data_IF_678545140856
#
_entry.id   IF_678545140856
#
_cell.length_a   1.000
_cell.length_b   1.000
_cell.length_c   1.000
_cell.angle_alpha   90.00
_cell.angle_beta   90.00
_cell.angle_gamma   90.00
#
_symmetry.space_group_name_H-M   'P 1'
#
loop_
_entity.id
_entity.type
_entity.pdbx_description
1 polymer ?
#
# COMPACT_ATOMS: atom_id res chain seq x y z
N UNK A 1 43.37 -46.33 10.04
CA UNK A 1 42.54 -45.27 9.05
C UNK A 1 41.27 -44.46 9.26
N UNK A 2 42.02 -43.13 8.95
CA UNK A 2 40.73 -42.32 8.44
C UNK A 2 40.83 -42.54 6.86
N UNK A 3 39.61 -41.97 6.44
CA UNK A 3 39.35 -40.68 6.10
C UNK A 3 37.78 -40.30 6.34
N UNK A 4 37.34 -39.09 7.20
CA UNK A 4 37.19 -38.23 6.74
C UNK A 4 35.88 -37.76 6.32
N UNK A 5 35.28 -36.22 5.99
CA UNK A 5 34.09 -35.71 5.85
C UNK A 5 32.93 -35.60 6.58
N UNK A 6 32.95 -34.50 7.32
CA UNK A 6 32.92 -33.08 7.09
C UNK A 6 31.96 -32.52 6.99
N UNK A 7 30.83 -31.46 7.91
CA UNK A 7 30.02 -31.09 7.55
C UNK A 7 29.31 -30.35 8.93
N UNK A 8 29.81 -29.12 9.37
CA UNK A 8 29.50 -28.08 10.47
C UNK A 8 28.07 -27.38 9.74
N UNK A 9 26.93 -27.43 10.79
CA UNK A 9 26.44 -26.47 10.78
C UNK A 9 25.43 -25.97 12.45
N UNK A 10 26.38 -25.47 12.69
CA UNK A 10 26.35 -24.25 13.89
C UNK A 10 24.73 -24.04 14.21
N UNK A 11 24.62 -24.62 15.75
CA UNK A 11 24.37 -24.26 16.73
C UNK A 11 24.28 -23.34 17.35
N UNK A 12 23.99 -22.03 17.32
CA UNK A 12 23.41 -20.91 17.76
C UNK A 12 22.20 -20.07 17.65
N UNK A 13 21.52 -20.29 18.64
CA UNK A 13 20.38 -19.36 19.06
C UNK A 13 19.23 -19.25 18.28
N UNK A 14 18.57 -19.78 18.50
CA UNK A 14 16.94 -19.58 18.41
C UNK A 14 16.16 -19.87 19.66
N UNK A 15 16.48 -18.91 20.49
CA UNK A 15 15.49 -18.61 21.81
C UNK A 15 14.77 -17.19 22.10
N UNK A 16 16.21 -16.01 21.56
CA UNK A 16 15.27 -14.98 22.26
C UNK A 16 14.91 -14.05 21.26
N UNK A 17 14.65 -14.36 20.31
CA UNK A 17 13.77 -13.52 19.04
C UNK A 17 12.21 -13.79 19.63
N UNK A 18 11.58 -15.07 20.34
CA UNK A 18 10.34 -15.75 21.04
C UNK A 18 10.00 -14.43 22.18
N UNK A 19 10.35 -13.77 22.42
CA UNK A 19 9.73 -13.13 23.52
C UNK A 19 8.89 -11.44 23.60
N UNK A 20 9.64 -10.73 22.34
CA UNK A 20 9.51 -9.87 21.79
C UNK A 20 8.31 -9.08 20.56
N UNK A 21 8.24 -11.19 19.63
CA UNK A 21 7.27 -10.55 18.36
C UNK A 21 5.87 -11.38 18.77
N UNK A 22 5.60 -11.70 19.93
CA UNK A 22 4.21 -12.54 20.18
C UNK A 22 3.16 -11.48 20.35
N UNK A 23 2.94 -10.34 19.70
CA UNK A 23 1.79 -9.51 19.68
C UNK A 23 1.14 -9.11 17.94
N UNK A 24 1.85 -9.66 16.75
CA UNK A 24 1.25 -9.62 15.93
C UNK A 24 0.83 -11.52 15.00
N UNK A 25 -0.55 -11.32 14.79
CA UNK A 25 -1.07 -12.40 14.41
C UNK A 25 -1.19 -12.63 12.56
N UNK A 26 -0.51 -12.14 12.33
CA UNK A 26 -0.62 -11.78 10.99
C UNK A 26 0.51 -12.04 9.62
N UNK A 27 0.98 -13.20 9.59
CA UNK A 27 1.85 -14.20 8.68
C UNK A 27 0.91 -14.56 7.59
N UNK A 28 0.14 -15.68 7.59
CA UNK A 28 -0.76 -16.17 6.57
C UNK A 28 -1.42 -15.13 5.33
N UNK A 29 -1.67 -14.38 5.16
CA UNK A 29 -1.75 -13.44 4.07
C UNK A 29 -1.14 -13.24 3.14
N UNK A 30 -0.05 -12.82 3.08
CA UNK A 30 0.88 -12.35 2.44
C UNK A 30 1.43 -13.63 1.21
N UNK A 31 1.00 -14.65 1.71
CA UNK A 31 1.55 -16.18 0.75
C UNK A 31 0.42 -16.21 0.17
N UNK A 32 -0.68 -15.93 0.29
CA UNK A 32 -1.85 -15.94 -0.80
C UNK A 32 -1.74 -15.15 -1.67
N UNK A 33 -1.89 -14.02 -1.46
CA UNK A 33 -1.97 -13.02 -2.62
C UNK A 33 -1.20 -12.59 -3.37
N UNK A 34 0.10 -12.68 -3.27
CA UNK A 34 1.83 -12.59 -3.90
C UNK A 34 2.62 -13.91 -4.24
N UNK A 35 1.72 -14.84 -4.47
CA UNK A 35 2.34 -16.25 -5.94
C UNK A 35 2.20 -15.79 -7.22
N UNK A 36 2.03 -14.86 -7.54
CA UNK A 36 1.75 -14.14 -9.13
C UNK A 36 2.98 -13.91 -9.70
N UNK A 37 3.56 -13.67 -8.88
CA UNK A 37 4.85 -12.36 -9.51
C UNK A 37 6.07 -13.00 -9.36
N UNK A 38 6.83 -14.09 -10.42
CA UNK A 38 8.35 -14.61 -10.49
C UNK A 38 8.72 -14.29 -11.98
N UNK A 39 9.52 -13.17 -12.47
CA UNK A 39 10.42 -13.46 -13.52
C UNK A 39 11.45 -12.69 -13.94
N UNK A 40 12.03 -12.23 -13.99
CA UNK A 40 13.68 -12.09 -14.42
C UNK A 40 14.53 -10.94 -13.77
N UNK A 41 15.88 -10.85 -14.01
CA UNK A 41 17.01 -10.23 -13.34
C UNK A 41 17.24 -9.29 -14.01
N UNK A 42 17.26 -7.77 -13.57
CA UNK A 42 18.52 -6.63 -13.30
C UNK A 42 18.51 -6.04 -12.82
N UNK A 43 19.61 -6.40 -11.54
CA UNK A 43 19.32 -5.65 -9.95
C UNK A 43 19.99 -4.00 -9.84
N UNK A 44 20.26 -3.40 -10.42
CA UNK A 44 20.79 -1.98 -10.28
C UNK A 44 19.61 -0.94 -10.39
N UNK A 45 18.26 -1.22 -10.61
CA UNK A 45 17.16 -0.11 -10.26
C UNK A 45 16.31 -0.42 -9.33
N UNK A 46 16.26 -1.36 -8.69
CA UNK A 46 15.59 -1.76 -7.54
C UNK A 46 15.14 -1.53 -6.29
N UNK A 47 16.77 -1.47 -5.80
CA UNK A 47 17.34 -0.91 -4.81
C UNK A 47 17.11 0.30 -4.53
N UNK A 48 17.11 1.08 -5.39
CA UNK A 48 16.81 2.67 -5.52
C UNK A 48 14.91 3.13 -5.70
N UNK A 49 14.17 2.06 -5.75
CA UNK A 49 12.80 1.79 -5.74
C UNK A 49 12.19 1.78 -4.46
N UNK A 50 12.87 0.42 -3.79
CA UNK A 50 12.16 0.40 -2.52
C UNK A 50 12.73 1.28 -1.14
N UNK A 51 14.33 1.51 -1.73
CA UNK A 51 14.80 2.83 -1.13
C UNK A 51 14.04 3.99 -1.02
N UNK A 52 12.89 4.43 -1.81
CA UNK A 52 12.77 5.33 -2.45
C UNK A 52 11.17 6.21 -1.54
N UNK A 53 10.57 4.30 -1.32
CA UNK A 53 9.49 3.95 -0.63
C UNK A 53 9.74 3.98 0.51
N UNK A 54 11.15 3.34 1.19
CA UNK A 54 10.98 3.92 3.00
C UNK A 54 12.16 5.16 2.98
N UNK A 55 12.48 6.06 2.44
CA UNK A 55 12.79 7.47 2.61
C UNK A 55 11.46 8.56 2.55
N UNK A 56 10.14 8.07 2.06
CA UNK A 56 9.03 8.77 2.44
C UNK A 56 9.08 9.69 3.86
N UNK A 57 8.27 10.97 3.87
CA UNK A 57 8.60 11.15 5.14
C UNK A 57 7.43 11.01 6.00
N UNK A 58 6.50 10.01 5.64
CA UNK A 58 5.67 9.16 6.93
C UNK A 58 6.70 8.15 7.29
N UNK A 59 7.32 7.94 6.42
CA UNK A 59 8.43 6.55 6.97
C UNK A 59 9.49 6.74 7.86
N UNK A 60 10.17 7.87 7.71
CA UNK A 60 10.78 8.61 8.68
C UNK A 60 10.54 8.84 9.90
N UNK A 61 9.12 9.27 9.74
CA UNK A 61 8.55 9.96 11.10
C UNK A 61 7.82 8.93 11.54
N UNK A 62 7.85 7.01 11.08
CA UNK A 62 7.90 6.41 11.88
C UNK A 62 8.49 5.61 12.40
N UNK A 63 9.44 5.76 11.49
CA UNK A 63 11.58 5.48 12.29
C UNK A 63 11.93 5.89 13.16
N UNK A 64 11.56 7.16 13.26
CA UNK A 64 12.41 7.80 14.87
C UNK A 64 11.35 7.80 15.48
N UNK A 65 9.82 7.48 15.45
CA UNK A 65 9.22 6.67 16.70
C UNK A 65 8.66 5.37 17.39
N UNK A 66 9.53 4.60 16.29
CA UNK A 66 9.72 3.51 16.08
C UNK A 66 11.26 3.62 17.13
N UNK A 67 12.48 4.05 16.89
CA UNK A 67 13.22 4.00 17.97
C UNK A 67 13.28 4.82 18.71
N UNK A 68 12.55 5.96 19.35
CA UNK A 68 12.14 6.61 20.64
C UNK A 68 10.93 5.11 21.49
N UNK A 69 10.44 4.45 20.90
CA UNK A 69 9.95 3.28 21.77
C UNK A 69 10.76 2.20 21.99
N UNK A 70 11.91 1.99 21.21
CA UNK A 70 12.80 1.29 21.35
C UNK A 70 13.71 1.69 23.18
N UNK A 71 14.03 2.82 22.68
CA UNK A 71 14.58 3.75 23.94
C UNK A 71 13.79 3.96 25.34
N UNK A 72 12.44 3.66 25.32
CA UNK A 72 11.58 3.73 26.42
C UNK A 72 10.75 5.23 26.85
N UNK A 73 11.32 5.89 26.06
CA UNK A 73 10.72 7.02 26.18
C UNK A 73 9.41 7.63 25.38
N UNK A 74 8.98 6.23 24.54
CA UNK A 74 7.73 6.97 24.14
C UNK A 74 6.37 6.06 24.69
N UNK A 75 6.36 5.24 25.43
CA UNK A 75 5.32 4.66 26.17
C UNK A 75 3.83 5.09 26.53
N UNK A 76 4.26 6.70 26.30
CA UNK A 76 2.69 7.40 26.91
C UNK A 76 1.69 7.36 25.19
N UNK A 77 2.84 7.07 24.18
CA UNK A 77 1.86 7.15 23.06
C UNK A 77 1.29 6.39 22.16
N UNK A 78 1.79 4.77 22.39
CA UNK A 78 0.82 3.70 22.02
C UNK A 78 -0.45 3.63 22.93
N UNK A 79 -0.42 3.53 24.05
CA UNK A 79 -1.56 3.70 25.16
C UNK A 79 -2.61 4.66 23.97
N UNK A 80 -2.26 6.00 24.15
CA UNK A 80 -2.82 7.29 23.14
C UNK A 80 -3.57 6.64 22.09
N UNK A 81 -2.88 5.68 21.32
CA UNK A 81 -3.21 5.47 19.94
C UNK A 81 -4.01 4.03 20.34
N UNK A 82 -4.03 3.11 21.18
CA UNK A 82 -5.44 2.03 21.70
C UNK A 82 -5.89 2.87 22.17
N UNK A 83 -5.96 3.64 23.02
CA UNK A 83 -7.44 4.65 23.55
C UNK A 83 -8.11 5.03 22.32
N UNK A 84 -7.60 5.87 21.29
CA UNK A 84 -8.18 6.38 20.54
C UNK A 84 -9.29 5.28 19.66
N UNK A 85 -8.33 4.32 19.07
CA UNK A 85 -8.78 3.09 18.38
C UNK A 85 -10.14 1.98 18.86
N UNK A 86 -9.56 2.35 20.17
CA UNK A 86 -11.04 1.47 21.54
C UNK A 86 -12.64 2.69 21.34
N UNK A 87 -12.29 3.79 21.52
CA UNK A 87 -13.05 4.64 21.49
C UNK A 87 -13.50 4.83 20.07
N UNK A 88 -12.79 4.60 18.93
CA UNK A 88 -13.47 4.81 17.55
C UNK A 88 -14.17 3.54 17.14
N UNK A 89 -13.61 1.89 17.81
CA UNK A 89 -14.74 0.99 17.99
C UNK A 89 -16.06 0.98 19.10
N UNK A 90 -15.72 1.67 19.88
CA UNK A 90 -17.10 2.07 20.93
C UNK A 90 -17.76 2.49 20.13
N UNK A 91 -18.03 3.65 19.20
CA UNK A 91 -18.36 4.34 18.51
C UNK A 91 -19.15 3.46 17.57
N UNK A 92 -18.59 3.54 16.42
CA UNK A 92 -18.58 2.14 15.52
C UNK A 92 -19.67 1.03 16.08
N UNK A 93 -19.79 0.47 17.39
CA UNK A 93 -20.70 -0.46 18.28
C UNK A 93 -21.68 0.26 18.60
N UNK A 94 -21.47 1.82 18.86
CA UNK A 94 -23.02 2.94 19.52
C UNK A 94 -23.66 2.53 17.78
N UNK A 95 -23.30 2.97 16.89
CA UNK A 95 -24.21 3.43 15.62
C UNK A 95 -24.53 1.97 14.78
N UNK A 96 -24.40 0.90 15.68
CA UNK A 96 -24.86 -0.48 14.90
C UNK A 96 -24.02 -1.02 13.88
N UNK A 97 -22.77 -0.28 13.97
CA UNK A 97 -22.20 -1.16 12.75
C UNK A 97 -21.93 0.06 11.39
N UNK A 98 -23.06 1.03 11.63
CA UNK A 98 -22.74 2.08 10.55
C UNK A 98 -21.42 2.91 10.16
N UNK A 99 -20.25 2.36 9.68
CA UNK A 99 -19.52 3.37 9.05
C UNK A 99 -19.77 4.55 8.40
N UNK A 100 -20.71 4.93 7.71
CA UNK A 100 -21.08 6.03 7.21
C UNK A 100 -21.75 6.92 8.53
N UNK A 101 -22.66 6.75 9.26
CA UNK A 101 -22.56 7.34 10.68
C UNK A 101 -21.43 8.10 10.97
N UNK A 102 -20.07 7.17 11.39
CA UNK A 102 -18.56 7.45 12.01
C UNK A 102 -18.06 8.06 11.28
N UNK A 103 -18.45 8.02 10.18
CA UNK A 103 -17.25 8.69 8.55
C UNK A 103 -18.03 10.62 9.10
N UNK A 104 -19.15 10.58 9.29
CA UNK A 104 -19.38 11.89 9.09
C UNK A 104 -19.82 12.57 10.83
N UNK A 105 -18.81 11.93 11.65
CA UNK A 105 -18.95 12.04 12.98
C UNK A 105 -17.37 12.93 13.02
N UNK A 106 -17.76 14.38 13.46
CA UNK A 106 -16.50 15.18 13.75
C UNK A 106 -16.63 15.18 15.45
N UNK A 107 -15.22 15.15 15.65
CA UNK A 107 -14.44 14.98 17.17
C UNK A 107 -14.55 16.32 17.43
N UNK A 108 -14.41 17.11 18.75
CA UNK A 108 -13.98 18.04 19.25
C UNK A 108 -12.72 18.03 20.15
N UNK A 109 -11.95 18.72 20.05
CA UNK A 109 -10.90 18.75 20.43
C UNK A 109 -10.83 18.63 21.93
N UNK A 110 -11.73 18.97 22.93
CA UNK A 110 -12.25 18.22 24.20
C UNK A 110 -12.55 17.43 24.08
N UNK A 111 -13.14 16.85 23.20
CA UNK A 111 -13.59 15.31 23.61
C UNK A 111 -12.64 14.69 23.56
N UNK A 112 -11.96 15.18 22.18
CA UNK A 112 -10.71 13.91 22.28
C UNK A 112 -9.56 14.17 23.32
N UNK A 113 -9.42 15.02 24.42
CA UNK A 113 -8.43 15.67 25.25
C UNK A 113 -9.36 14.98 27.05
N UNK A 114 -10.39 14.97 26.74
CA UNK A 114 -11.42 14.26 27.88
C UNK A 114 -11.10 12.39 27.80
N UNK A 115 -11.38 12.42 26.64
CA UNK A 115 -11.83 10.66 26.71
C UNK A 115 -10.04 10.42 26.49
N UNK A 116 -9.36 10.77 26.29
CA UNK A 116 -7.83 10.09 26.15
C UNK A 116 -6.72 11.23 26.75
N UNK A 117 -6.01 10.49 27.32
CA UNK A 117 -4.89 11.22 27.83
C UNK A 117 -3.68 11.74 26.98
N UNK A 118 -4.17 12.51 25.78
CA UNK A 118 -3.41 12.59 24.83
C UNK A 118 -1.91 13.78 24.56
N UNK A 119 -1.18 13.13 24.95
CA UNK A 119 -0.03 14.07 24.78
C UNK A 119 -0.31 14.93 23.28
N UNK A 120 0.63 15.86 22.94
CA UNK A 120 0.43 16.82 21.39
C UNK A 120 1.32 15.53 20.66
N UNK A 121 0.12 15.99 19.14
CA UNK A 121 0.37 15.36 17.94
C UNK A 121 1.83 15.13 17.54
N UNK A 122 2.55 14.46 17.13
CA UNK A 122 3.85 14.25 16.17
C UNK A 122 3.80 14.72 15.14
N UNK A 123 3.14 14.30 14.58
CA UNK A 123 2.45 14.94 12.98
C UNK A 123 2.47 16.30 12.88
N UNK A 124 1.17 17.02 14.12
CA UNK A 124 2.00 18.09 13.94
C UNK A 124 2.80 19.21 14.27
N UNK A 125 3.91 18.37 14.67
CA UNK A 125 5.34 18.99 14.82
C UNK A 125 5.79 19.31 13.71
N UNK A 126 5.49 17.83 12.84
CA UNK A 126 6.18 18.12 11.13
C UNK A 126 5.29 18.84 10.51
N UNK A 127 4.18 19.67 10.35
CA UNK A 127 3.53 20.42 9.88
C UNK A 127 3.40 21.89 10.29
N UNK A 128 3.90 21.83 11.96
CA UNK A 128 3.34 23.36 12.18
C UNK A 128 4.64 24.33 13.44
N UNK A 129 5.38 23.37 12.95
CA UNK A 129 7.06 24.26 13.60
C UNK A 129 7.64 24.78 12.66
N UNK A 130 8.47 25.85 13.02
CA UNK A 130 8.96 26.70 12.41
C UNK A 130 10.51 26.15 12.16
N UNK A 131 10.96 25.43 10.95
CA UNK A 131 11.95 25.18 10.19
C UNK A 131 11.64 23.31 10.31
N UNK A 132 12.83 22.03 9.59
CA UNK A 132 13.13 22.52 8.86
C UNK A 132 12.55 21.62 7.35
N UNK A 133 13.09 21.41 6.47
CA UNK A 133 11.78 20.66 5.82
C UNK A 133 12.38 18.92 5.51
N UNK A 134 10.85 18.57 5.95
CA UNK A 134 10.61 17.14 5.54
C UNK A 134 11.04 16.67 4.41
N UNK A 135 11.01 15.80 3.97
CA UNK A 135 11.18 15.58 2.67
C UNK A 135 10.39 15.01 1.66
N UNK A 136 8.80 15.98 2.30
CA UNK A 136 8.13 16.80 1.12
C UNK A 136 8.24 17.84 0.39
N UNK A 137 9.21 18.52 1.64
CA UNK A 137 10.34 20.49 1.29
C UNK A 137 11.53 19.66 0.82
N UNK A 138 12.12 18.93 0.49
CA UNK A 138 13.77 18.88 0.14
C UNK A 138 13.73 19.16 -1.44
N UNK A 139 14.04 20.68 -1.13
CA UNK A 139 14.49 20.78 -2.93
C UNK A 139 15.48 19.76 -3.04
N UNK A 140 15.53 19.12 -3.89
CA UNK A 140 16.13 18.22 -5.37
C UNK A 140 16.82 19.12 -5.61
N UNK A 141 18.26 18.93 -5.72
CA UNK A 141 19.21 19.97 -6.30
C UNK A 141 19.19 19.13 -7.75
N UNK A 142 18.32 20.52 -8.41
CA UNK A 142 18.30 20.38 -10.24
C UNK A 142 19.34 19.67 -10.88
N UNK A 143 18.61 18.69 -11.49
CA UNK A 143 19.07 18.00 -12.79
C UNK A 143 18.32 19.13 -13.54
N UNK A 144 19.13 20.05 -14.40
CA UNK A 144 18.99 20.81 -15.23
C UNK A 144 17.91 21.47 -16.28
N UNK A 145 16.55 20.83 -16.11
CA UNK A 145 15.44 21.00 -16.66
C UNK A 145 14.60 22.13 -15.95
N UNK A 146 13.94 22.71 -16.83
CA UNK A 146 13.37 23.98 -15.98
C UNK A 146 12.17 23.72 -16.07
N UNK A 147 11.22 23.56 -15.06
CA UNK A 147 9.55 23.06 -14.94
C UNK A 147 9.04 22.72 -13.69
N UNK A 148 8.81 24.32 -12.55
CA UNK A 148 8.26 23.58 -11.42
C UNK A 148 8.78 22.78 -10.27
N UNK A 149 8.43 23.67 -8.82
CA UNK A 149 9.44 22.53 -7.78
C UNK A 149 8.01 21.23 -7.04
N UNK A 150 8.92 20.86 -6.82
CA UNK A 150 8.47 19.78 -5.95
C UNK A 150 7.99 19.59 -5.03
N UNK A 151 8.20 21.04 -4.15
CA UNK A 151 7.97 21.84 -2.87
C UNK A 151 6.06 21.54 -2.34
N UNK A 152 5.22 22.13 -3.68
CA UNK A 152 3.94 22.25 -3.41
C UNK A 152 3.05 21.09 -2.86
N UNK A 153 4.16 19.43 -2.74
CA UNK A 153 3.31 18.69 -3.53
C UNK A 153 2.79 17.43 -2.25
N UNK A 154 3.44 17.68 -1.00
CA UNK A 154 3.14 16.29 -0.06
C UNK A 154 2.70 17.63 0.79
N UNK A 155 2.58 19.46 0.82
CA UNK A 155 1.38 19.94 1.62
C UNK A 155 0.00 19.53 0.77
N UNK A 156 0.51 19.29 -0.34
CA UNK A 156 -0.49 19.22 -1.47
C UNK A 156 -1.56 18.13 -1.22
N UNK A 157 -0.76 16.73 -0.80
CA UNK A 157 -1.55 15.65 0.06
C UNK A 157 -2.26 15.96 1.07
N UNK A 158 -1.70 16.62 2.45
CA UNK A 158 -2.19 17.32 3.40
C UNK A 158 -3.13 18.26 3.18
N UNK A 159 -3.13 18.94 2.91
CA UNK A 159 -4.32 19.99 1.99
C UNK A 159 -5.55 19.43 1.34
N UNK A 160 -5.12 18.05 0.82
CA UNK A 160 -6.06 17.18 -0.21
C UNK A 160 -6.95 16.34 1.25
N UNK A 161 -6.00 15.81 1.59
CA UNK A 161 -6.68 14.97 3.19
C UNK A 161 -7.44 16.22 3.88
N UNK A 162 -6.93 17.52 3.70
CA UNK A 162 -8.40 17.96 4.56
C UNK A 162 -7.69 18.05 6.28
N UNK A 163 -6.75 17.43 6.59
CA UNK A 163 -5.84 17.40 7.79
C UNK A 163 -5.75 18.67 8.48
N UNK A 164 -6.86 19.66 8.51
CA UNK A 164 -6.04 21.22 9.45
C UNK A 164 -6.67 21.11 11.05
N UNK A 165 -7.48 20.26 10.73
CA UNK A 165 -8.16 20.02 12.56
C UNK A 165 -7.15 19.16 13.25
N UNK A 166 -6.60 19.37 14.88
CA UNK A 166 -5.97 18.64 15.46
C UNK A 166 -7.17 17.24 15.45
N UNK A 167 -8.27 16.63 15.24
CA UNK A 167 -8.49 15.79 15.09
C UNK A 167 -8.06 14.88 13.54
N UNK A 168 -8.66 15.74 12.75
CA UNK A 168 -7.67 15.25 11.69
C UNK A 168 -6.41 14.42 11.70
N UNK A 169 -5.54 15.53 12.28
CA UNK A 169 -3.81 15.09 12.39
C UNK A 169 -4.19 13.70 13.52
N UNK A 170 -5.17 13.35 14.14
CA UNK A 170 -5.21 12.40 15.02
C UNK A 170 -5.49 10.75 14.18
N UNK A 171 -6.43 11.80 13.67
CA UNK A 171 -7.16 10.25 12.81
C UNK A 171 -5.48 9.78 11.75
N UNK A 172 -4.92 11.32 11.06
CA UNK A 172 -3.85 10.70 10.36
C UNK A 172 -2.59 9.85 11.21
N UNK A 173 -2.32 10.29 12.20
CA UNK A 173 -1.22 9.74 13.08
C UNK A 173 -1.89 7.66 13.20
N UNK A 174 -3.01 7.85 13.53
CA UNK A 174 -3.50 6.37 14.09
C UNK A 174 -3.58 5.50 12.71
N UNK A 175 -3.90 6.15 11.87
CA UNK A 175 -4.66 5.58 10.20
C UNK A 175 -2.61 5.37 10.05
N UNK A 176 -1.85 5.73 10.00
CA UNK A 176 -0.35 5.60 9.64
C UNK A 176 0.23 3.92 10.72
N UNK A 177 -0.10 4.82 12.14
CA UNK A 177 0.25 3.65 12.89
C UNK A 177 -0.27 2.24 12.50
N UNK A 178 -1.94 2.03 12.35
CA UNK A 178 -2.40 0.47 12.08
C UNK A 178 -1.82 -0.06 10.83
N UNK A 179 -1.45 1.10 9.58
CA UNK A 179 -1.49 0.63 8.70
C UNK A 179 0.13 0.09 8.34
N UNK A 180 1.11 0.62 9.09
CA UNK A 180 2.39 0.63 9.27
C UNK A 180 2.76 -1.13 8.95
N UNK A 181 2.59 -2.01 9.76
CA UNK A 181 2.43 -3.26 9.69
C UNK A 181 2.17 -4.06 8.45
N UNK A 182 0.86 -3.64 7.64
CA UNK A 182 0.70 -3.72 6.28
C UNK A 182 1.98 -3.56 5.25
N UNK A 183 2.04 -2.18 5.34
CA UNK A 183 2.91 -1.56 4.19
C UNK A 183 4.76 -2.27 4.58
N UNK A 184 5.00 -2.61 5.92
CA UNK A 184 6.36 -3.34 6.11
C UNK A 184 5.99 -4.69 5.35
N UNK A 185 5.06 -5.64 5.49
CA UNK A 185 5.08 -6.52 4.64
C UNK A 185 4.89 -6.12 2.93
N UNK A 186 4.10 -5.18 2.64
CA UNK A 186 4.38 -4.92 1.05
C UNK A 186 5.72 -4.87 0.77
N UNK A 187 6.59 -4.33 1.09
CA UNK A 187 7.70 -3.45 1.15
C UNK A 187 8.38 -5.18 1.78
N UNK A 188 8.67 -5.64 2.13
CA UNK A 188 9.48 -7.09 2.06
C UNK A 188 9.24 -7.86 1.36
N UNK A 189 8.12 -7.78 0.73
CA UNK A 189 7.40 -8.55 -0.60
C UNK A 189 7.65 -7.76 -2.37
N UNK A 190 7.61 -6.94 -2.55
CA UNK A 190 8.39 -5.66 -3.66
C UNK A 190 10.17 -5.92 -3.55
N UNK A 191 10.72 -5.70 -1.92
CA UNK A 191 12.08 -6.32 -2.50
C UNK A 191 12.61 -7.53 -2.77
N UNK A 192 11.58 -8.73 -2.14
CA UNK A 192 12.14 -10.31 -3.01
C UNK A 192 11.48 -9.97 -4.44
N UNK A 193 11.23 -9.17 -5.21
CA UNK A 193 10.85 -9.47 -6.83
C UNK A 193 11.98 -8.60 -7.58
N UNK A 194 12.06 -9.78 -8.77
CA UNK A 194 13.14 -9.61 -9.65
C UNK A 194 13.13 -8.14 -10.32
N UNK A 195 12.06 -8.25 -11.05
CA UNK A 195 11.49 -6.42 -11.57
C UNK A 195 9.81 -5.92 -11.35
N UNK A 196 9.39 -5.82 -9.69
CA UNK A 196 8.18 -5.19 -10.02
C UNK A 196 7.86 -4.16 -10.65
N UNK A 197 7.15 -4.45 -11.61
CA UNK A 197 6.26 -3.63 -12.50
C UNK A 197 5.96 -2.52 -11.50
N UNK A 198 5.49 -0.82 -12.17
CA UNK A 198 5.27 0.19 -11.42
C UNK A 198 3.63 -0.53 -10.74
N UNK A 199 2.51 -0.47 -12.18
CA UNK A 199 1.85 -1.00 -12.02
C UNK A 199 1.11 -2.50 -11.03
N UNK A 200 1.77 -3.05 -11.15
CA UNK A 200 1.89 -4.34 -10.13
C UNK A 200 1.68 -3.84 -8.76
N UNK A 201 3.04 -3.08 -8.66
CA UNK A 201 3.35 -2.38 -7.25
C UNK A 201 1.89 -1.31 -6.77
N UNK A 202 1.55 -0.02 -7.85
CA UNK A 202 0.10 0.34 -7.59
C UNK A 202 -0.83 -0.34 -6.92
N UNK A 203 -1.23 -1.74 -7.76
CA UNK A 203 -2.15 -2.79 -7.39
C UNK A 203 -2.38 -3.33 -5.91
N UNK A 204 -0.72 -3.76 -5.95
CA UNK A 204 -1.15 -4.35 -4.49
C UNK A 204 -1.11 -3.74 -3.48
N UNK A 205 -0.55 -2.07 -3.64
CA UNK A 205 -0.84 -1.00 -2.54
C UNK A 205 -2.32 -0.98 -2.56
N UNK A 206 -2.93 -1.44 -3.74
CA UNK A 206 -4.46 -0.71 -3.81
C UNK A 206 -5.28 -1.70 -2.80
N UNK A 207 -4.90 -2.89 -2.99
CA UNK A 207 -5.45 -4.47 -2.47
C UNK A 207 -5.20 -3.94 -0.90
N UNK A 208 -3.80 -3.39 -0.42
CA UNK A 208 -3.22 -4.04 0.72
C UNK A 208 -4.11 -2.92 1.63
N UNK A 209 -4.68 -1.52 1.01
CA UNK A 209 -5.23 -0.49 1.24
C UNK A 209 -6.68 -1.14 1.69
N UNK A 210 -6.85 -1.35 1.11
CA UNK A 210 -8.52 -2.43 1.29
C UNK A 210 -8.58 -3.48 2.23
N UNK A 211 -7.79 -4.18 1.96
CA UNK A 211 -7.09 -5.20 3.45
C UNK A 211 -6.96 -4.57 4.49
N UNK A 212 -6.36 -3.51 5.00
CA UNK A 212 -6.27 -2.68 5.77
C UNK A 212 -7.88 -2.03 6.16
N UNK A 213 -8.19 -1.66 5.65
CA UNK A 213 -9.60 -1.05 5.75
C UNK A 213 -10.51 -1.27 6.07
N UNK A 214 -10.89 -3.29 5.28
CA UNK A 214 -10.97 -4.12 6.12
C UNK A 214 -11.33 -4.93 7.58
N UNK A 215 -9.82 -4.99 7.79
CA UNK A 215 -9.48 -5.18 9.08
C UNK A 215 -9.51 -3.90 10.27
N UNK A 216 -9.55 -2.88 10.04
CA UNK A 216 -9.60 -1.82 11.14
C UNK A 216 -10.57 -0.82 10.71
N UNK A 217 -12.00 -1.26 10.83
CA UNK A 217 -12.88 -1.05 9.92
C UNK A 217 -13.39 1.17 10.76
N UNK A 218 -13.33 1.30 12.16
CA UNK A 218 -14.07 2.17 12.87
C UNK A 218 -12.73 2.96 12.30
N UNK A 219 -11.15 2.91 12.39
CA UNK A 219 -10.04 3.79 11.88
C UNK A 219 -10.32 4.31 10.59
N UNK A 220 -10.25 3.06 9.41
CA UNK A 220 -10.90 3.35 8.53
C UNK A 220 -11.93 4.49 8.00
N UNK A 221 -12.73 4.54 8.64
CA UNK A 221 -14.17 5.21 8.67
C UNK A 221 -13.96 6.62 9.04
N UNK A 222 -13.27 6.81 9.74
CA UNK A 222 -12.81 8.08 10.82
C UNK A 222 -11.85 9.08 9.62
N UNK A 223 -12.77 10.23 9.98
CA UNK A 223 -12.09 11.11 9.14
C UNK A 223 -12.40 11.27 7.77
N UNK A 224 -13.66 10.84 7.24
CA UNK A 224 -14.23 10.54 6.12
C UNK A 224 -13.68 9.69 4.94
N UNK A 225 -13.70 8.57 5.27
CA UNK A 225 -12.55 7.42 5.06
C UNK A 225 -11.28 7.62 4.64
N UNK A 226 -10.17 8.91 4.80
CA UNK A 226 -9.60 9.62 4.00
C UNK A 226 -8.54 7.89 4.66
N UNK A 227 -7.66 7.67 3.19
CA UNK A 227 -6.56 6.71 3.44
C UNK A 227 -5.12 6.90 5.14
N UNK A 228 -4.94 6.09 5.26
CA UNK A 228 -3.34 6.17 5.76
C UNK A 228 -2.44 7.19 4.58
N UNK A 229 -1.63 8.31 5.16
CA UNK A 229 -0.82 9.58 4.29
C UNK A 229 0.26 8.60 3.61
N UNK A 230 0.79 7.04 4.22
CA UNK A 230 1.86 6.82 3.93
C UNK A 230 1.81 6.07 2.64
N UNK A 231 0.16 5.61 2.52
CA UNK A 231 0.15 4.91 1.09
C UNK A 231 -0.22 6.02 0.38
N UNK A 232 -0.79 6.94 0.58
CA UNK A 232 -0.67 7.98 -0.44
C UNK A 232 0.51 8.63 -0.85
N UNK A 233 1.37 8.81 0.29
CA UNK A 233 2.85 8.93 0.03
C UNK A 233 3.70 7.60 -1.19
N UNK A 234 2.98 6.48 -0.93
CA UNK A 234 3.38 5.54 -1.66
C UNK A 234 3.55 5.53 -3.14
N UNK A 235 2.09 5.39 -3.38
CA UNK A 235 1.52 5.63 -4.67
C UNK A 235 1.88 7.02 -5.34
N UNK A 236 2.36 8.05 -4.69
CA UNK A 236 3.01 8.85 -5.11
C UNK A 236 4.11 8.37 -6.19
N UNK A 237 5.16 7.88 -5.08
CA UNK A 237 6.52 7.08 -5.50
C UNK A 237 6.41 6.45 -6.44
N UNK A 238 5.36 5.05 -6.79
CA UNK A 238 5.29 4.33 -7.55
C UNK A 238 4.54 5.04 -8.78
N UNK A 239 4.48 5.92 -9.22
CA UNK A 239 3.29 6.65 -9.79
C UNK A 239 4.39 7.53 -10.97
N UNK A 240 5.98 7.99 -10.47
CA UNK A 240 6.59 8.80 -10.64
C UNK A 240 5.94 10.12 -10.19
N UNK A 241 5.26 10.10 -9.38
CA UNK A 241 4.53 11.51 -9.29
C UNK A 241 3.87 12.19 -10.77
N UNK A 242 3.58 10.93 -11.71
CA UNK A 242 2.48 11.10 -12.59
C UNK A 242 0.66 11.42 -11.86
N UNK A 243 0.93 10.93 -10.86
CA UNK A 243 -0.78 11.11 -9.85
C UNK A 243 -0.24 12.57 -9.14
N UNK A 244 -1.54 13.46 -9.33
CA UNK A 244 -1.35 14.46 -8.28
C UNK A 244 -2.06 14.24 -6.84
N UNK A 245 -1.48 14.78 -5.77
CA UNK A 245 -1.89 14.20 -4.50
C UNK A 245 -3.46 14.62 -4.31
N UNK A 246 -4.00 15.06 -4.75
CA UNK A 246 -5.50 15.35 -4.68
C UNK A 246 -6.37 13.92 -4.98
N UNK A 247 -5.81 13.73 -6.52
CA UNK A 247 -6.46 12.47 -7.23
C UNK A 247 -6.05 11.07 -6.50
N UNK A 248 -4.92 10.95 -5.92
CA UNK A 248 -3.87 9.88 -5.10
C UNK A 248 -4.87 9.42 -3.58
N UNK A 249 -5.16 11.01 -3.20
CA UNK A 249 -6.27 11.20 -2.15
C UNK A 249 -7.67 10.43 -2.10
N UNK A 250 -8.62 10.73 -3.31
CA UNK A 250 -9.98 10.54 -3.98
C UNK A 250 -9.96 8.99 -4.15
N UNK A 251 -8.45 8.57 -4.93
CA UNK A 251 -8.72 7.34 -5.53
C UNK A 251 -8.61 6.45 -4.01
N UNK A 252 -7.42 6.28 -3.20
CA UNK A 252 -7.37 6.02 -2.27
C UNK A 252 -8.24 5.92 -1.46
N UNK A 253 -9.36 7.16 -0.86
CA UNK A 253 -10.61 7.34 -0.46
C UNK A 253 -11.31 6.17 -0.73
N UNK A 254 -11.29 6.63 -2.41
CA UNK A 254 -12.90 5.66 -2.76
C UNK A 254 -12.24 4.00 -2.46
N UNK A 255 -11.22 3.47 -2.38
CA UNK A 255 -10.75 2.57 -1.90
C UNK A 255 -11.07 1.81 -0.83
N UNK A 256 -11.03 2.94 0.21
CA UNK A 256 -11.07 2.95 1.58
C UNK A 256 -12.56 2.79 2.00
N UNK A 257 -13.23 3.48 0.97
CA UNK A 257 -15.08 3.56 1.18
C UNK A 257 -15.70 2.08 0.77
N UNK A 258 -15.32 1.97 -0.72
CA UNK A 258 -15.54 0.66 -1.03
C UNK A 258 -15.48 -0.65 -0.03
N UNK A 259 -14.00 -0.85 0.48
CA UNK A 259 -13.81 -1.64 1.12
C UNK A 259 -14.77 -1.63 2.97
N UNK A 260 -15.24 -0.71 3.07
CA UNK A 260 -16.42 -0.77 4.11
C UNK A 260 -17.32 -0.95 3.77
N UNK A 261 -18.01 -0.78 2.53
CA UNK A 261 -19.31 -0.59 2.06
C UNK A 261 -19.68 -1.73 1.69
N UNK A 262 -18.93 -2.50 0.71
CA UNK A 262 -18.81 -3.60 -0.38
C UNK A 262 -18.88 -5.00 1.01
N UNK A 263 -19.56 -5.08 2.04
CA UNK A 263 -19.05 -6.11 2.41
C UNK A 263 -19.25 -7.56 1.55
N UNK A 264 -18.18 -8.31 1.75
CA UNK A 264 -18.68 -10.02 0.53
C UNK A 264 -17.95 -10.15 -0.67
N UNK A 265 -17.66 -8.58 -0.97
CA UNK A 265 -16.83 -8.36 -2.32
C UNK A 265 -14.94 -8.40 -2.15
N UNK A 266 -14.60 -9.73 -2.89
CA UNK A 266 -13.23 -9.80 -2.53
C UNK A 266 -12.39 -8.13 -2.77
N UNK A 267 -11.02 -8.35 -2.24
CA UNK A 267 -10.21 -7.11 -2.80
C UNK A 267 -10.09 -7.50 -3.91
N UNK A 268 -9.87 -8.28 -4.95
CA UNK A 268 -9.77 -8.43 -6.28
C UNK A 268 -11.04 -7.60 -7.05
N UNK A 269 -11.95 -7.86 -6.55
CA UNK A 269 -13.49 -7.15 -7.06
C UNK A 269 -13.14 -5.06 -6.83
N UNK A 270 -12.91 -4.90 -5.81
CA UNK A 270 -12.55 -3.63 -5.71
C UNK A 270 -11.05 -3.06 -6.72
N UNK A 271 -10.47 -3.81 -6.88
CA UNK A 271 -9.12 -3.62 -7.55
C UNK A 271 -9.73 -3.34 -8.86
N UNK A 272 -10.25 -4.54 -9.49
CA UNK A 272 -11.18 -4.07 -11.03
C UNK A 272 -11.95 -2.64 -11.15
N UNK A 273 -12.92 -2.28 -10.47
CA UNK A 273 -13.63 -1.23 -9.67
C UNK A 273 -12.45 0.35 -9.98
N UNK A 274 -11.50 0.07 -9.30
CA UNK A 274 -10.85 0.88 -9.62
C UNK A 274 -9.31 0.90 -10.58
N UNK A 275 -9.31 -0.10 -10.71
CA UNK A 275 -8.24 0.17 -12.08
C UNK A 275 -8.02 1.21 -12.95
N UNK A 276 -9.47 1.05 -13.99
CA UNK A 276 -9.35 1.96 -15.02
C UNK A 276 -8.85 3.29 -14.37
N UNK A 277 -9.41 3.64 -13.44
CA UNK A 277 -8.69 4.88 -12.40
C UNK A 277 -7.53 5.00 -12.07
N UNK A 278 -6.59 3.98 -11.64
CA UNK A 278 -5.49 3.67 -10.88
C UNK A 278 -5.11 3.94 -12.74
N UNK A 279 -4.76 3.49 -13.57
CA UNK A 279 -4.02 3.40 -14.84
C UNK A 279 -3.93 4.50 -15.50
N UNK A 280 -5.65 5.39 -15.70
CA UNK A 280 -5.43 6.36 -16.35
C UNK A 280 -4.93 7.56 -15.71
N UNK A 281 -4.31 7.67 -14.28
CA UNK A 281 -4.27 9.07 -13.62
C UNK A 281 -2.70 8.38 -13.58
N UNK A 282 -2.36 7.22 -12.88
CA UNK A 282 -1.10 7.04 -12.39
C UNK A 282 -0.36 6.55 -13.81
N UNK A 283 -0.73 6.10 -14.81
CA UNK A 283 0.49 5.76 -16.27
C UNK A 283 -0.13 6.04 -17.44
N UNK A 284 0.77 6.06 -17.97
CA UNK A 284 0.63 6.66 -19.53
C UNK A 284 0.32 5.25 -20.17
N UNK A 285 -0.94 5.34 -21.28
CA UNK A 285 -1.91 4.31 -22.24
C UNK A 285 -0.58 3.65 -22.87
N UNK A 286 0.90 4.30 -23.36
CA UNK A 286 1.46 3.93 -24.23
C UNK A 286 2.64 2.89 -23.45
N UNK A 287 2.70 3.41 -22.03
CA UNK A 287 2.95 2.09 -21.32
C UNK A 287 1.90 0.48 -20.92
N UNK A 288 0.74 1.47 -21.24
CA UNK A 288 -0.08 0.23 -20.63
C UNK A 288 -0.25 -1.02 -21.59
N UNK A 289 -0.25 -0.55 -22.60
CA UNK A 289 -0.24 -1.70 -23.80
C UNK A 289 1.20 -2.45 -24.01
N UNK A 290 2.11 -2.08 -23.66
CA UNK A 290 3.76 -2.51 -24.00
C UNK A 290 3.50 -3.81 -22.32
N UNK A 291 3.25 -2.77 -21.76
CA UNK A 291 3.32 -4.07 -20.57
C UNK A 291 1.98 -5.04 -20.80
N UNK A 292 0.61 -5.00 -20.96
CA UNK A 292 -0.29 -5.76 -21.44
C UNK A 292 0.46 -6.62 -22.28
N UNK A 293 1.15 -6.39 -23.43
CA UNK A 293 1.08 -7.11 -24.07
C UNK A 293 2.83 -8.23 -23.92
N UNK A 294 3.45 -7.61 -22.59
CA UNK A 294 4.19 -8.58 -22.19
C UNK A 294 3.72 -9.77 -20.96
N UNK A 295 2.63 -9.30 -20.50
CA UNK A 295 1.47 -10.02 -20.33
C UNK A 295 1.49 -11.21 -20.79
N UNK A 296 0.61 -11.00 -21.68
CA UNK A 296 0.13 -11.85 -22.73
C UNK A 296 0.93 -13.20 -23.38
N UNK A 297 2.09 -12.09 -24.04
CA UNK A 297 3.04 -13.07 -23.94
C UNK A 297 3.73 -14.19 -23.12
N UNK A 298 3.87 -13.61 -22.13
CA UNK A 298 4.22 -14.45 -21.00
C UNK A 298 3.36 -15.49 -20.83
N UNK A 299 1.86 -15.59 -20.24
CA UNK A 299 0.49 -16.34 -20.57
C UNK A 299 0.73 -16.99 -21.66
N UNK A 300 1.22 -16.97 -22.81
CA UNK A 300 0.84 -17.56 -24.34
C UNK A 300 1.94 -18.87 -23.92
N UNK A 301 3.21 -18.25 -23.76
CA UNK A 301 4.24 -18.50 -23.68
C UNK A 301 3.91 -19.70 -23.01
N UNK A 302 3.51 -19.13 -21.35
CA UNK A 302 3.07 -20.76 -20.50
C UNK A 302 1.92 -21.52 -21.04
N UNK A 303 1.12 -20.82 -21.50
CA UNK A 303 -0.04 -22.08 -21.70
C UNK A 303 0.72 -23.07 -23.04
N UNK A 304 1.70 -22.22 -24.22
CA UNK A 304 2.57 -23.36 -25.14
C UNK A 304 3.79 -24.41 -24.22
N UNK A 305 3.88 -23.75 -23.49
CA UNK A 305 4.78 -25.28 -22.46
C UNK A 305 3.79 -25.81 -21.77
N UNK A 306 2.49 -25.37 -21.42
CA UNK A 306 1.62 -26.62 -20.70
C UNK A 306 1.05 -27.38 -21.16
N UNK A 307 0.25 -27.41 -22.70
CA UNK A 307 -0.62 -27.75 -23.49
C UNK A 307 0.05 -29.25 -23.85
N UNK A 308 1.39 -28.95 -24.30
CA UNK A 308 1.49 -30.86 -24.15
C UNK A 308 1.57 -31.63 -23.55
N UNK A 309 1.38 -31.19 -21.91
CA UNK A 309 1.22 -31.96 -21.08
C UNK A 309 -0.28 -32.16 -20.95
N UNK A 310 -1.29 -31.46 -21.41
CA UNK A 310 -2.52 -31.66 -21.13
C UNK A 310 -3.39 -32.79 -22.28
N UNK A 311 -3.73 -33.72 -21.55
CA UNK A 311 -5.01 -34.74 -22.38
C UNK A 311 -5.86 -34.19 -23.54
N UNK A 312 -5.45 -35.02 -24.71
CA UNK A 312 -6.39 -34.80 -25.55
C UNK A 312 -7.80 -34.12 -25.32
N UNK A 313 -8.59 -34.65 -24.61
CA UNK A 313 -10.38 -34.31 -24.50
C UNK A 313 -10.14 -32.82 -23.75
N UNK A 314 -8.95 -32.79 -22.95
CA UNK A 314 -8.94 -31.40 -22.11
C UNK A 314 -8.51 -30.30 -23.24
N UNK A 315 -7.62 -30.78 -23.83
CA UNK A 315 -7.05 -29.70 -25.21
C UNK A 315 -8.11 -29.12 -26.07
N UNK A 316 -8.94 -29.78 -25.97
CA UNK A 316 -10.07 -29.85 -27.16
C UNK A 316 -10.92 -28.84 -26.52
N UNK A 317 -12.01 -29.39 -25.08
CA UNK A 317 -12.26 -27.96 -24.27
C UNK A 317 -11.86 -26.81 -24.35
N UNK A 318 -10.30 -26.82 -23.82
CA UNK A 318 -9.26 -25.07 -23.76
C UNK A 318 -9.52 -24.44 -24.96
N UNK A 319 -9.66 -25.36 -26.29
CA UNK A 319 -9.61 -24.94 -27.54
C UNK A 319 -10.98 -23.94 -28.07
N UNK A 320 -11.55 -24.83 -27.58
CA UNK A 320 -13.35 -24.14 -27.84
C UNK A 320 -13.28 -22.52 -26.67
N UNK A 321 -12.79 -23.18 -25.32
CA UNK A 321 -13.43 -21.37 -25.05
C UNK A 321 -12.10 -20.65 -25.21
N UNK A 322 -10.65 -20.67 -25.48
CA UNK A 322 -9.81 -19.94 -25.84
C UNK A 322 -10.16 -19.34 -27.21
N UNK A 323 -10.43 -20.00 -28.53
CA UNK A 323 -10.26 -20.00 -29.48
C UNK A 323 -10.98 -18.60 -30.17
N UNK A 324 -12.38 -18.55 -29.66
CA UNK A 324 -12.81 -16.96 -30.23
C UNK A 324 -12.20 -15.79 -29.35
N UNK A 325 -11.66 -16.10 -28.07
CA UNK A 325 -11.17 -14.92 -27.42
C UNK A 325 -9.27 -14.94 -28.10
N UNK A 326 -9.17 -15.63 -28.89
CA UNK A 326 -7.36 -15.31 -29.84
C UNK A 326 -8.35 -14.60 -30.70
N UNK A 327 -9.25 -15.27 -31.71
CA UNK A 327 -9.67 -14.43 -32.36
C UNK A 327 -9.94 -13.42 -33.09
N UNK A 328 -10.85 -12.62 -31.93
CA UNK A 328 -11.04 -11.48 -31.35
C UNK A 328 -9.95 -10.24 -31.30
N UNK A 329 -9.68 -11.04 -30.46
CA UNK A 329 -7.95 -9.76 -29.85
C UNK A 329 -7.10 -9.86 -31.60
N UNK A 330 -6.95 -11.00 -32.35
CA UNK A 330 -6.50 -11.01 -33.06
C UNK A 330 -7.12 -9.86 -34.51
N UNK A 331 -7.83 -9.71 -34.63
CA UNK A 331 -9.08 -9.33 -35.20
C UNK A 331 -8.94 -7.42 -34.66
N UNK A 332 -8.95 -6.99 -33.62
CA UNK A 332 -8.57 -5.78 -32.86
C UNK A 332 -6.59 -5.67 -33.35
N UNK A 333 -5.79 -6.51 -33.20
CA UNK A 333 -4.46 -6.03 -33.20
C UNK A 333 -4.48 -6.03 -34.50
N UNK A 334 -4.72 -6.56 -35.81
CA UNK A 334 -5.03 -6.53 -36.92
C UNK A 334 -5.78 -6.67 -38.25
N UNK A 335 -6.14 -5.36 -37.93
CA UNK A 335 -7.67 -5.17 -38.62
C UNK A 335 -7.54 -5.44 -40.27
N UNK A 336 -8.02 -5.94 -41.13
CA UNK A 336 -8.00 -5.95 -42.02
C UNK A 336 -7.69 -5.08 -43.35
N UNK A 337 -6.57 -5.26 -43.78
CA UNK A 337 -6.17 -4.18 -44.53
C UNK A 337 -7.61 -3.86 -45.59
N UNK A 338 -8.15 -2.92 -45.36
CA UNK A 338 -9.17 -2.37 -46.51
C UNK A 338 -8.86 -1.98 -48.33
#
# INVERSE_FOLDING_TARGET
>A
MSPDSGGHAVRVDIIVSRLILGLLPHRPFLEGTFQFLTASAHGGKMTHFVDRLRSTPTARWYEQLAEQRRRRSSLARVPAYDQFEAMLRRRLAGSGGDVTALARTRFTQAQLLEETEVPRSSLHHMFHADKPPCLVYRKVPHSDDAGKPAEERGQGALSAMRISTAQGIWAAEVKVWTYWPCRDGWLEVLAGLDDPVRRTAAESLVLMVAEWASRNRAVAACHGFAPPLAAVEDLLVVSRSQLNPSDAVELLTTVTRRALQDHGRGPADLLNVVHDSLMGLAFDAGDGLTHAMGDLVASVSTLARLVPTIPPPRRALLADELGPTFADLMELLCPPTR
#
